data_IF_660495587231
#
_entry.id   IF_660495587231
#
_cell.length_a   1.000
_cell.length_b   1.000
_cell.length_c   1.000
_cell.angle_alpha   90.00
_cell.angle_beta   90.00
_cell.angle_gamma   90.00
#
_symmetry.space_group_name_H-M   'P 1'
#
loop_
_entity.id
_entity.type
_entity.pdbx_description
1 polymer ?
#
# COMPACT_ATOMS: atom_id res chain seq x y z
N UNK A 1 -0.55 17.20 -6.43
CA UNK A 1 -0.80 16.47 -5.66
C UNK A 1 0.13 15.28 -6.30
N UNK A 2 0.78 13.53 -6.15
CA UNK A 2 1.20 13.18 -6.80
C UNK A 2 0.38 11.96 -7.08
N UNK A 3 0.50 11.33 -8.24
CA UNK A 3 -0.11 10.06 -8.53
C UNK A 3 0.74 8.88 -8.06
N UNK A 4 -0.26 7.74 -7.20
CA UNK A 4 0.53 6.87 -7.11
C UNK A 4 -0.37 5.31 -7.24
N UNK A 5 0.04 4.13 -7.75
CA UNK A 5 -0.26 3.28 -8.21
C UNK A 5 0.27 2.01 -7.45
N UNK A 6 -0.83 0.89 -7.58
CA UNK A 6 -0.92 -0.55 -6.85
C UNK A 6 -0.60 -1.24 -7.97
N UNK A 7 0.54 -1.95 -8.38
CA UNK A 7 0.36 -2.96 -9.45
C UNK A 7 0.49 -4.46 -9.19
N UNK A 8 0.25 -4.18 -7.73
CA UNK A 8 -0.38 -5.66 -7.18
C UNK A 8 -2.10 -5.23 -6.88
N UNK A 9 -2.49 -6.46 -7.58
CA UNK A 9 -4.13 -5.84 -7.56
C UNK A 9 -5.09 -5.88 -6.33
N UNK A 10 -4.57 -7.20 -5.70
CA UNK A 10 -4.49 -7.52 -4.67
C UNK A 10 -4.75 -6.33 -3.32
N UNK A 11 -4.08 -5.56 -3.65
CA UNK A 11 -2.90 -5.05 -2.42
C UNK A 11 -4.03 -3.73 -2.85
N UNK A 12 -4.42 -3.10 -4.18
CA UNK A 12 -5.46 -2.17 -4.52
C UNK A 12 -6.72 -2.30 -3.99
N UNK A 13 -7.30 -3.50 -4.29
CA UNK A 13 -8.52 -4.18 -3.55
C UNK A 13 -8.57 -3.92 -2.08
N UNK A 14 -7.83 -4.26 -1.23
CA UNK A 14 -7.72 -4.32 0.16
C UNK A 14 -7.97 -2.87 0.51
N UNK A 15 -7.05 -1.65 0.09
CA UNK A 15 -7.46 -0.54 -0.30
C UNK A 15 -8.41 -0.21 -0.38
N UNK A 16 -9.22 -0.65 -1.51
CA UNK A 16 -10.82 -0.08 -1.51
C UNK A 16 -11.53 -0.59 -0.83
N UNK A 17 -11.35 -2.00 -0.30
CA UNK A 17 -12.75 -2.48 0.71
C UNK A 17 -12.17 -2.34 2.22
N UNK A 18 -10.87 -1.95 2.90
CA UNK A 18 -10.94 -1.55 4.16
C UNK A 18 -10.52 -0.24 4.14
N UNK A 19 -10.20 0.75 3.37
CA UNK A 19 -9.71 2.09 3.42
C UNK A 19 -8.35 2.32 3.71
N UNK A 20 -7.65 1.04 3.83
CA UNK A 20 -6.36 1.24 4.48
C UNK A 20 -5.69 0.22 4.02
N UNK A 21 -4.08 0.12 3.58
CA UNK A 21 -3.35 -0.62 3.27
C UNK A 21 -1.96 -0.35 3.40
N UNK A 22 -0.67 -1.28 4.06
CA UNK A 22 0.31 -1.12 4.46
C UNK A 22 0.72 -1.56 3.12
N UNK A 23 2.00 -1.20 2.77
CA UNK A 23 2.67 -1.27 1.62
C UNK A 23 3.70 -1.33 1.57
N UNK A 24 4.99 -1.87 1.11
CA UNK A 24 6.35 -1.60 1.17
C UNK A 24 6.89 -1.08 -0.58
N UNK A 25 7.96 0.31 -0.27
CA UNK A 25 8.67 0.83 -1.43
C UNK A 25 9.71 1.12 -1.49
N UNK A 26 10.78 0.55 -2.50
CA UNK A 26 12.33 1.19 -2.49
C UNK A 26 13.09 1.89 -2.20
N UNK A 27 11.61 3.05 -2.66
CA UNK A 27 12.01 4.73 -2.67
C UNK A 27 11.03 5.04 -2.06
N UNK A 28 11.72 5.91 -0.62
CA UNK A 28 10.20 6.37 0.14
C UNK A 28 9.52 7.82 -0.47
N UNK A 29 10.39 8.58 -1.07
CA UNK A 29 10.11 9.60 -1.81
C UNK A 29 10.34 11.16 -0.89
N UNK A 30 10.35 11.79 -1.66
CA UNK A 30 9.89 13.54 -0.26
C UNK A 30 9.04 13.55 0.27
N UNK A 31 8.64 13.12 1.45
CA UNK A 31 8.05 13.91 2.83
C UNK A 31 7.20 12.59 3.27
N UNK A 32 7.44 12.39 4.30
CA UNK A 32 7.17 11.29 5.39
C UNK A 32 5.81 11.20 5.71
N UNK A 33 5.08 12.15 5.19
CA UNK A 33 3.48 12.33 4.96
C UNK A 33 2.76 13.05 4.21
N UNK A 34 2.21 12.52 3.25
CA UNK A 34 1.41 13.69 1.98
C UNK A 34 0.17 13.06 1.73
N UNK A 35 -0.38 13.75 0.67
CA UNK A 35 -1.70 13.33 -0.68
C UNK A 35 -1.31 12.90 -1.48
N UNK A 36 -1.93 11.45 -2.11
CA UNK A 36 -1.76 10.57 -3.11
C UNK A 36 -2.93 10.49 -4.19
N UNK A 37 -3.16 10.77 -5.15
CA UNK A 37 -4.36 10.18 -5.75
C UNK A 37 -4.08 8.83 -6.06
N UNK A 38 -4.60 7.57 -5.81
CA UNK A 38 -4.36 6.55 -6.42
C UNK A 38 -6.01 6.35 -6.75
N UNK A 39 -5.37 5.57 -8.49
CA UNK A 39 -6.30 5.32 -9.80
C UNK A 39 -7.40 4.22 -9.28
N UNK A 40 -8.75 4.81 -9.47
CA UNK A 40 -9.82 3.79 -9.28
C UNK A 40 -10.21 4.22 -7.37
N UNK A 41 -9.13 4.74 -6.86
CA UNK A 41 -9.40 4.89 -5.31
C UNK A 41 -10.22 6.05 -5.04
N UNK A 42 -9.23 7.04 -5.30
CA UNK A 42 -9.44 8.46 -5.02
C UNK A 42 -8.10 9.18 -3.98
N UNK A 43 -8.69 10.27 -3.46
CA UNK A 43 -7.07 11.00 -2.80
C UNK A 43 -7.06 9.97 -1.30
N UNK A 44 -5.67 10.03 -1.06
CA UNK A 44 -5.29 9.21 0.02
C UNK A 44 -4.21 10.13 0.59
N UNK A 45 -4.17 10.09 1.98
CA UNK A 45 -2.74 10.18 2.64
C UNK A 45 -2.06 8.70 2.82
N UNK A 46 -0.67 9.05 2.27
CA UNK A 46 0.26 8.17 2.93
C UNK A 46 1.39 8.80 4.13
N UNK A 47 1.84 7.57 4.89
CA UNK A 47 2.37 8.02 5.87
C UNK A 47 3.71 6.71 6.08
N UNK A 48 4.64 7.74 5.44
CA UNK A 48 6.04 6.79 5.84
C UNK A 48 5.70 6.13 7.92
N UNK A 49 6.15 4.44 8.03
CA UNK A 49 6.20 3.95 9.10
C UNK A 49 7.34 3.75 9.36
N UNK A 50 8.29 2.87 8.98
CA UNK A 50 9.48 2.49 8.99
C UNK A 50 10.41 2.41 7.61
N UNK A 51 11.59 2.14 7.88
CA UNK A 51 11.93 1.56 6.95
C UNK A 51 12.19 -0.26 7.68
N UNK A 52 12.35 -1.45 6.71
CA UNK A 52 12.49 -2.32 6.86
C UNK A 52 13.20 -3.34 6.44
N UNK A 53 14.29 -4.44 7.24
CA UNK A 53 15.21 -4.83 6.68
C UNK A 53 14.40 -6.71 6.39
N UNK A 54 13.90 -7.04 6.99
CA UNK A 54 13.51 -8.54 7.01
C UNK A 54 12.37 -8.33 7.13
N UNK A 55 12.05 -10.15 6.77
CA UNK A 55 10.39 -9.85 6.88
C UNK A 55 9.79 -10.36 7.80
N UNK A 56 10.49 -10.37 8.92
CA UNK A 56 9.60 -11.05 10.24
C UNK A 56 9.18 -9.35 10.18
N UNK A 57 9.76 -8.15 10.66
CA UNK A 57 9.08 -7.18 10.27
C UNK A 57 7.47 -6.87 9.68
N UNK A 58 7.40 -7.70 8.94
CA UNK A 58 5.81 -7.30 8.21
C UNK A 58 4.73 -8.08 9.37
N UNK A 59 5.47 -9.01 10.11
CA UNK A 59 4.37 -10.02 10.60
C UNK A 59 3.21 -9.05 11.14
N UNK A 60 3.54 -8.17 11.59
CA UNK A 60 2.22 -7.16 12.10
C UNK A 60 1.16 -6.50 11.62
N UNK A 61 1.81 -6.37 10.39
CA UNK A 61 1.31 -5.53 9.32
C UNK A 61 0.45 -6.14 8.21
N UNK A 62 0.61 -7.49 8.29
CA UNK A 62 0.00 -8.23 6.97
C UNK A 62 -1.53 -8.80 6.95
N UNK A 63 -2.52 -8.15 7.72
CA UNK A 63 -3.67 -7.96 7.75
C UNK A 63 -4.24 -7.08 6.68
N UNK A 64 -3.71 -5.94 7.01
CA UNK A 64 -3.71 -5.35 6.37
C UNK A 64 -2.90 -4.76 5.18
N UNK A 65 -2.20 -6.06 4.08
CA UNK A 65 -1.72 -5.48 3.11
C UNK A 65 -1.87 -5.89 1.76
N UNK A 66 -3.35 -6.48 2.09
CA UNK A 66 -3.86 -7.23 1.17
C UNK A 66 -3.43 -8.96 0.59
N UNK A 67 -2.41 -9.27 1.03
CA UNK A 67 -1.48 -10.43 0.47
C UNK A 67 -1.96 -11.42 1.93
N UNK A 68 -1.77 -12.47 1.25
CA UNK A 68 -2.51 -13.84 2.45
C UNK A 68 -1.13 -13.99 3.24
N UNK A 69 -0.38 -13.86 3.13
CA UNK A 69 0.81 -13.96 4.69
C UNK A 69 2.02 -13.50 3.97
N UNK A 70 2.61 -12.90 5.16
CA UNK A 70 4.27 -12.97 4.93
C UNK A 70 5.27 -12.83 4.15
N UNK A 71 5.21 -14.36 4.17
CA UNK A 71 6.02 -15.30 2.78
C UNK A 71 5.73 -14.33 1.52
N UNK A 72 3.93 -14.34 0.87
CA UNK A 72 3.45 -13.59 -0.10
C UNK A 72 3.97 -12.36 -0.06
N UNK A 73 3.79 -11.79 0.90
CA UNK A 73 4.48 -10.27 1.25
C UNK A 73 5.62 -9.69 0.70
N UNK A 74 6.68 -11.01 1.03
CA UNK A 74 8.21 -10.44 1.30
C UNK A 74 8.66 -11.26 -0.86
N UNK A 75 7.85 -12.67 -1.01
CA UNK A 75 8.37 -12.28 -2.31
C UNK A 75 8.00 -11.14 -3.37
N UNK A 76 7.11 -10.18 -3.38
CA UNK A 76 6.77 -9.40 -3.95
C UNK A 76 7.96 -8.47 -3.55
N UNK A 77 8.11 -8.26 -2.06
CA UNK A 77 9.48 -7.72 -2.00
C UNK A 77 10.42 -7.51 -2.61
N UNK A 78 11.10 -8.97 -2.83
CA UNK A 78 12.09 -9.60 -3.71
C UNK A 78 12.21 -9.05 -5.92
N UNK A 79 10.66 -9.25 -5.94
CA UNK A 79 10.03 -8.78 -7.21
C UNK A 79 10.34 -7.58 -7.46
N UNK A 80 10.03 -6.46 -6.37
CA UNK A 80 10.42 -4.91 -6.08
C UNK A 80 11.35 -4.52 -5.85
N UNK A 81 12.47 -5.52 -5.62
CA UNK A 81 13.77 -5.22 -4.85
C UNK A 81 13.96 -4.48 -3.24
N UNK A 82 12.95 -4.85 -2.70
CA UNK A 82 12.89 -4.30 -1.54
C UNK A 82 13.42 -5.31 -0.38
N UNK A 83 13.98 -5.84 -0.60
CA UNK A 83 14.03 -7.67 0.25
C UNK A 83 15.63 -7.26 0.78
N UNK A 84 16.61 -6.15 0.22
CA UNK A 84 17.54 -5.63 1.01
C UNK A 84 17.00 -4.59 1.70
N UNK A 85 16.15 -3.88 2.51
CA UNK A 85 15.43 -2.97 2.92
C UNK A 85 14.72 -1.84 1.44
N UNK A 86 13.45 -1.70 2.90
CA UNK A 86 12.43 -0.72 1.77
C UNK A 86 11.43 0.17 2.99
N UNK A 87 11.13 1.00 2.67
CA UNK A 87 10.33 1.71 3.14
C UNK A 87 8.77 1.02 3.53
N UNK A 88 7.99 1.19 4.54
CA UNK A 88 6.60 0.34 5.13
C UNK A 88 5.96 1.98 4.79
N UNK A 89 4.86 1.85 4.31
CA UNK A 89 4.10 3.03 4.43
C UNK A 89 2.91 2.73 4.56
N UNK A 90 1.79 3.23 5.42
CA UNK A 90 0.32 3.04 5.58
C UNK A 90 -0.03 3.65 4.32
N UNK A 91 -0.92 3.48 3.64
CA UNK A 91 -1.85 4.58 2.74
C UNK A 91 -3.36 4.45 3.48
N UNK A 92 -4.07 5.45 3.63
CA UNK A 92 -5.30 5.50 3.98
C UNK A 92 -6.24 6.37 3.09
N UNK A 93 -7.20 5.67 2.94
CA UNK A 93 -8.37 6.80 1.96
C UNK A 93 -8.92 8.28 2.80
N UNK A 94 -8.77 9.09 2.20
CA UNK A 94 -9.09 10.22 2.55
C UNK A 94 -10.16 10.97 1.37
N UNK A 95 -10.36 10.50 1.02
CA UNK A 95 -11.21 10.98 0.27
C UNK A 95 -11.71 10.28 -1.21
N UNK A 96 -12.81 8.94 -1.18
CA UNK A 96 -13.07 8.35 -2.36
C UNK A 96 -13.53 8.82 -3.66
N UNK A 97 -13.02 8.93 -4.63
CA UNK A 97 -13.70 9.07 -5.82
C UNK A 97 -15.26 8.65 -6.29
N UNK A 98 -15.66 9.45 -6.45
CA UNK A 98 -17.68 10.08 -6.62
C UNK A 98 -17.32 8.85 -7.86
N UNK A 99 -18.00 8.13 -8.23
CA UNK A 99 -17.97 7.51 -9.40
C UNK A 99 -17.81 5.83 -9.50
N UNK A 100 -18.26 4.67 -9.67
CA UNK A 100 -17.64 3.33 -9.96
C UNK A 100 -18.54 2.28 -8.86
N UNK A 101 -19.08 2.13 -8.08
CA UNK A 101 -19.83 1.39 -7.71
C UNK A 101 -21.52 1.93 -6.95
N UNK A 102 -22.36 2.06 -8.22
CA UNK A 102 -23.18 1.09 -8.31
C UNK A 102 -23.32 0.05 -9.21
N UNK A 103 -23.68 -1.11 -8.96
CA UNK A 103 -23.88 -2.71 -9.35
C UNK A 103 -22.26 -3.05 -9.12
N UNK A 104 -22.90 -3.86 -7.66
CA UNK A 104 -23.52 -5.09 -7.95
C UNK A 104 -24.29 -5.36 -6.46
N UNK A 105 -25.12 -5.82 -6.98
CA UNK A 105 -26.54 -6.74 -5.92
C UNK A 105 -26.16 -7.98 -6.30
#
# INVERSE_FOLDING_TARGET
MRRMKFVVRKVKECLVREGVVFSVRKWGGIGKCSEVIVEDVGVCEKRCVRWIESKEELKEFVGLSGLRSVDEWWRWCEKFGCNKGGWLWEVKVVKRMKGGLELWM
#
